data_IF_876807906518
#
_entry.id   IF_876807906518
#
_cell.length_a   1.000
_cell.length_b   1.000
_cell.length_c   1.000
_cell.angle_alpha   90.00
_cell.angle_beta   90.00
_cell.angle_gamma   90.00
#
_symmetry.space_group_name_H-M   'P 1'
#
loop_
_entity.id
_entity.type
_entity.pdbx_description
1 polymer ?
#
# COMPACT_ATOMS: atom_id res chain seq x y z
N UNK A 1 -10.46 -18.01 24.51
CA UNK A 1 -11.06 -18.44 22.30
C UNK A 1 -9.57 -17.71 22.06
N UNK A 2 -9.14 -18.09 21.07
CA UNK A 2 -8.10 -17.93 20.05
C UNK A 2 -8.32 -17.16 18.59
N UNK A 3 -8.05 -16.07 19.18
CA UNK A 3 -8.06 -15.20 17.84
C UNK A 3 -6.78 -15.58 16.54
N UNK A 4 -7.47 -16.00 15.05
CA UNK A 4 -6.13 -16.14 14.54
C UNK A 4 -6.60 -14.95 13.38
N UNK A 5 -5.87 -13.86 13.26
CA UNK A 5 -5.20 -13.05 12.02
C UNK A 5 -5.31 -14.01 10.47
N UNK A 6 -6.19 -13.81 10.07
CA UNK A 6 -6.37 -14.36 8.83
C UNK A 6 -5.96 -13.46 7.60
N UNK A 7 -5.73 -12.46 7.91
CA UNK A 7 -4.37 -11.71 6.76
C UNK A 7 -3.02 -11.95 7.01
N UNK A 8 -2.75 -12.55 8.22
CA UNK A 8 -0.92 -13.12 8.53
C UNK A 8 -1.20 -14.31 7.08
N UNK A 9 -2.00 -15.08 7.31
CA UNK A 9 -2.39 -16.47 6.37
C UNK A 9 -2.20 -15.87 4.87
N UNK A 10 -3.05 -14.95 4.61
CA UNK A 10 -3.09 -14.54 3.39
C UNK A 10 -1.69 -13.95 2.67
N UNK A 11 -1.41 -12.77 4.02
CA UNK A 11 0.37 -12.43 3.23
C UNK A 11 1.42 -13.83 2.99
N UNK A 12 1.33 -15.13 4.00
CA UNK A 12 2.00 -15.70 3.58
C UNK A 12 1.83 -16.93 2.53
N UNK A 13 1.06 -17.77 2.41
CA UNK A 13 0.60 -18.79 2.62
C UNK A 13 -0.25 -18.48 0.83
N UNK A 14 -0.88 -17.26 0.71
CA UNK A 14 -1.45 -16.82 -0.67
C UNK A 14 -0.50 -16.04 -1.04
N UNK A 15 0.32 -15.61 -1.24
CA UNK A 15 1.31 -14.73 -1.69
C UNK A 15 0.86 -13.44 -1.25
N UNK A 16 -0.02 -13.14 -0.69
CA UNK A 16 -0.26 -11.91 -0.59
C UNK A 16 0.39 -10.62 0.00
N UNK A 17 1.62 -11.16 0.25
CA UNK A 17 2.79 -10.34 0.21
C UNK A 17 3.19 -9.14 -0.81
N UNK A 18 3.00 -10.10 -2.03
CA UNK A 18 3.73 -9.38 -3.05
C UNK A 18 2.82 -7.79 -3.60
N UNK A 19 1.78 -8.28 -3.59
CA UNK A 19 0.79 -6.91 -3.80
C UNK A 19 1.01 -6.08 -2.48
N UNK A 20 1.17 -6.41 -1.46
CA UNK A 20 1.43 -5.23 -0.40
C UNK A 20 2.69 -4.84 -0.52
N UNK A 21 4.23 -5.42 -1.31
CA UNK A 21 5.08 -4.96 -1.54
C UNK A 21 5.00 -4.04 -2.46
N UNK A 22 4.55 -4.69 -3.83
CA UNK A 22 4.12 -3.46 -4.80
C UNK A 22 3.68 -1.92 -4.39
N UNK A 23 2.51 -2.30 -3.64
CA UNK A 23 1.53 -1.08 -3.20
C UNK A 23 2.45 -0.23 -2.25
N UNK A 24 3.37 -0.72 -1.08
CA UNK A 24 4.51 -0.15 -0.32
C UNK A 24 5.22 0.47 -1.51
N UNK A 25 5.87 0.33 -2.68
CA UNK A 25 6.85 0.68 -3.19
C UNK A 25 6.34 1.77 -4.22
N UNK A 26 4.91 1.77 -4.81
CA UNK A 26 4.29 2.46 -5.52
C UNK A 26 3.99 3.70 -4.12
N UNK A 27 3.54 3.71 -2.92
CA UNK A 27 3.18 4.40 -2.29
C UNK A 27 4.91 5.54 -1.95
N UNK A 28 5.74 4.92 -1.28
CA UNK A 28 7.29 5.35 -1.42
C UNK A 28 7.37 6.64 -2.50
N UNK A 29 7.04 6.12 -3.66
CA UNK A 29 6.65 6.87 -5.11
C UNK A 29 5.61 8.01 -4.62
N UNK A 30 5.02 7.74 -4.40
CA UNK A 30 3.75 9.07 -4.65
C UNK A 30 3.85 9.62 -3.29
N UNK A 31 4.52 9.24 -2.31
CA UNK A 31 4.91 10.16 -1.11
C UNK A 31 5.99 11.33 -1.41
N UNK A 32 6.78 10.60 -2.40
CA UNK A 32 8.29 11.66 -2.42
C UNK A 32 7.78 12.60 -3.96
N UNK A 33 6.52 12.05 -4.60
CA UNK A 33 6.22 13.59 -5.95
C UNK A 33 4.91 13.81 -4.80
N UNK A 34 4.69 13.77 -3.30
CA UNK A 34 3.07 14.52 -3.46
C UNK A 34 3.20 15.71 -3.59
N UNK A 35 4.50 16.67 -3.53
CA UNK A 35 4.31 18.17 -3.88
C UNK A 35 3.89 18.79 -5.26
N UNK A 36 3.94 17.87 -6.17
CA UNK A 36 3.30 17.46 -7.76
C UNK A 36 1.92 16.90 -8.04
N UNK A 37 1.50 16.71 -7.41
CA UNK A 37 0.36 16.26 -7.31
C UNK A 37 -0.72 16.71 -8.01
N UNK A 38 -1.36 16.44 -8.92
CA UNK A 38 -2.90 17.21 -9.14
C UNK A 38 -3.37 17.93 -8.56
N UNK A 39 -4.13 17.15 -7.15
CA UNK A 39 -4.92 17.14 -6.36
C UNK A 39 -4.24 18.38 -5.34
N UNK A 40 -2.97 18.75 -5.24
CA UNK A 40 -2.54 19.31 -4.12
C UNK A 40 -2.32 21.01 -4.66
N UNK A 41 -1.86 20.59 -5.96
CA UNK A 41 -2.18 21.91 -6.45
C UNK A 41 -3.59 22.34 -7.29
N UNK A 42 -4.35 22.00 -7.16
CA UNK A 42 -6.01 22.42 -6.88
C UNK A 42 -6.30 22.92 -5.35
N UNK A 43 -5.62 22.50 -4.36
CA UNK A 43 -5.55 22.82 -3.27
C UNK A 43 -4.56 22.73 -2.17
N UNK A 44 -3.96 24.21 -2.69
CA UNK A 44 -2.73 24.81 -2.23
C UNK A 44 -3.04 24.59 -0.83
N UNK A 45 -4.07 25.42 -0.04
CA UNK A 45 -4.17 25.41 1.42
C UNK A 45 -3.84 24.17 1.94
N UNK A 46 -3.70 23.09 2.08
CA UNK A 46 -3.62 21.80 2.56
C UNK A 46 -1.94 21.57 2.44
N UNK A 47 -1.28 22.03 1.31
CA UNK A 47 -0.12 21.80 1.06
C UNK A 47 0.81 21.43 1.92
N UNK A 48 0.84 22.89 3.11
CA UNK A 48 1.88 22.09 4.49
C UNK A 48 1.44 20.95 4.90
N UNK A 49 0.26 20.69 5.08
CA UNK A 49 -0.04 19.22 6.08
C UNK A 49 -0.05 17.94 5.24
N UNK A 50 -0.10 18.05 3.99
CA UNK A 50 0.34 16.66 3.06
C UNK A 50 1.98 16.37 3.66
N UNK A 51 2.71 17.56 2.94
CA UNK A 51 3.98 17.32 2.76
C UNK A 51 4.29 16.96 4.18
N UNK A 52 3.90 17.35 5.40
CA UNK A 52 4.51 16.99 6.59
C UNK A 52 4.03 15.38 7.14
N UNK A 53 3.04 15.58 6.56
CA UNK A 53 2.07 13.82 6.48
C UNK A 53 2.86 12.98 5.71
N UNK A 54 3.56 13.43 4.72
CA UNK A 54 4.17 12.40 3.73
C UNK A 54 5.77 12.68 4.09
N UNK A 55 6.08 13.27 4.70
CA UNK A 55 7.86 13.00 5.29
C UNK A 55 7.72 12.66 6.96
N UNK A 56 6.63 12.30 7.43
CA UNK A 56 6.59 11.59 8.67
C UNK A 56 6.07 10.13 7.87
N UNK A 57 5.16 9.61 7.11
CA UNK A 57 5.10 8.45 6.33
C UNK A 57 5.83 7.91 5.75
N UNK A 58 6.87 8.79 4.78
CA UNK A 58 8.15 7.66 3.96
C UNK A 58 8.62 7.23 4.59
N UNK A 59 9.71 7.47 5.57
CA UNK A 59 10.54 7.06 6.16
C UNK A 59 9.97 5.39 7.05
N UNK A 60 8.66 5.24 7.12
CA UNK A 60 7.87 4.17 8.13
C UNK A 60 7.77 3.01 7.03
N UNK A 61 7.93 3.36 5.19
CA UNK A 61 7.94 2.34 4.26
C UNK A 61 8.93 1.60 4.01
N UNK A 62 10.08 1.61 4.12
CA UNK A 62 11.37 0.87 4.32
C UNK A 62 11.49 -0.31 5.60
N UNK A 63 10.96 0.25 6.67
CA UNK A 63 10.90 -0.46 7.80
C UNK A 63 9.81 -1.51 7.45
N UNK A 64 8.77 -1.32 6.88
CA UNK A 64 7.57 -2.20 6.66
C UNK A 64 7.91 -3.06 5.92
N UNK A 65 8.44 -2.63 4.67
CA UNK A 65 8.66 -3.46 3.56
C UNK A 65 10.14 -4.75 4.22
N UNK A 66 11.11 -4.53 4.88
CA UNK A 66 11.94 -5.25 5.76
C UNK A 66 11.15 -6.37 6.22
N UNK A 67 10.32 -5.63 7.82
CA UNK A 67 9.49 -6.24 8.25
C UNK A 67 8.76 -7.71 7.46
N UNK A 68 8.19 -7.09 6.75
CA UNK A 68 6.93 -8.49 5.57
C UNK A 68 8.35 -9.79 4.86
N UNK A 69 9.59 -8.74 4.84
CA UNK A 69 10.84 -9.67 4.22
C UNK A 69 11.13 -10.74 4.75
N UNK A 70 11.38 -10.23 6.24
CA UNK A 70 11.89 -11.12 7.44
C UNK A 70 10.81 -12.20 7.82
N UNK A 71 9.58 -11.74 7.84
CA UNK A 71 8.42 -12.35 8.10
C UNK A 71 7.99 -13.63 7.59
N UNK A 72 8.70 -13.80 5.83
CA UNK A 72 8.20 -14.62 5.27
C UNK A 72 9.89 -15.94 5.59
N UNK A 73 10.40 -15.30 6.06
CA UNK A 73 11.37 -16.26 6.42
C UNK A 73 11.27 -17.00 7.32
N UNK A 74 10.68 -16.29 8.58
CA UNK A 74 10.39 -16.66 9.96
C UNK A 74 8.98 -16.20 10.63
N UNK A 75 8.20 -17.61 10.11
CA UNK A 75 6.63 -17.50 10.18
C UNK A 75 6.00 -17.27 11.09
N UNK A 76 7.14 -17.42 12.46
CA UNK A 76 6.34 -16.86 14.01
C UNK A 76 6.64 -15.59 13.87
N UNK A 77 7.19 -14.75 12.95
CA UNK A 77 7.09 -13.22 13.20
C UNK A 77 5.89 -12.34 11.96
N UNK A 78 4.90 -13.53 11.38
CA UNK A 78 3.68 -12.95 10.74
C UNK A 78 2.96 -12.18 11.34
N UNK A 79 2.77 -12.22 12.88
CA UNK A 79 1.71 -11.83 14.00
C UNK A 79 2.05 -10.10 14.09
N UNK A 80 3.47 -9.92 13.89
CA UNK A 80 4.20 -8.50 14.37
C UNK A 80 3.39 -7.69 13.00
N UNK A 81 3.38 -8.03 11.85
CA UNK A 81 2.76 -7.27 10.81
C UNK A 81 1.68 -6.82 11.10
N UNK A 82 0.82 -7.49 12.12
CA UNK A 82 -0.74 -7.12 11.78
C UNK A 82 -0.66 -5.41 12.79
N UNK A 83 0.58 -5.06 13.58
CA UNK A 83 0.76 -3.67 13.72
C UNK A 83 0.45 -2.63 12.76
N UNK A 84 1.38 -3.10 11.84
CA UNK A 84 1.46 -2.17 10.40
C UNK A 84 0.11 -2.52 9.07
N UNK A 85 -0.56 -2.65 9.59
CA UNK A 85 -2.62 -2.81 8.42
C UNK A 85 -2.58 -1.52 7.80
N UNK A 86 -2.76 -0.29 9.36
CA UNK A 86 -3.04 0.86 8.54
C UNK A 86 -2.26 1.26 7.35
N UNK A 87 -0.83 1.20 7.71
CA UNK A 87 0.14 1.31 6.52
C UNK A 87 -0.16 0.59 5.22
N UNK A 88 -0.54 -0.66 5.19
CA UNK A 88 -0.52 -1.35 4.17
C UNK A 88 -2.04 -0.99 3.67
N UNK A 89 -2.90 -0.83 4.08
CA UNK A 89 -4.50 -0.37 3.59
C UNK A 89 -4.53 1.32 3.09
N UNK A 90 -3.68 1.98 3.73
CA UNK A 90 -2.74 3.14 3.15
C UNK A 90 -2.62 2.94 1.40
N UNK A 91 -1.37 1.99 1.56
CA UNK A 91 -0.03 1.99 0.62
C UNK A 91 -1.08 1.02 -0.95
N UNK A 92 -1.92 0.46 -0.21
CA UNK A 92 -3.26 -0.77 -1.11
C UNK A 92 -4.13 0.63 -1.79
N UNK A 93 -4.51 1.20 -0.93
CA UNK A 93 -5.78 2.43 -1.52
C UNK A 93 -5.38 3.41 -2.35
N UNK A 94 -3.77 3.83 -1.90
CA UNK A 94 -3.10 4.84 -2.72
C UNK A 94 -2.75 4.29 -3.98
N UNK A 95 -2.61 3.04 -4.65
CA UNK A 95 -2.04 2.34 -5.43
C UNK A 95 -3.39 2.26 -6.43
N UNK A 96 -4.71 1.69 -5.70
CA UNK A 96 -5.12 1.64 -7.09
C UNK A 96 -6.10 2.71 -6.57
N UNK A 97 -6.34 3.93 -6.42
CA UNK A 97 -6.51 5.20 -6.44
C UNK A 97 -5.67 5.65 -7.76
N UNK A 98 -4.33 5.81 -7.76
CA UNK A 98 -3.03 5.90 -8.68
C UNK A 98 -3.56 5.36 -10.16
N UNK A 99 -3.45 3.99 -10.31
CA UNK A 99 -4.08 2.89 -11.27
C UNK A 99 -5.68 3.62 -11.93
N UNK A 100 -6.75 3.98 -11.20
CA UNK A 100 -7.51 4.03 -11.35
C UNK A 100 -7.50 5.45 -12.60
N UNK A 101 -6.76 6.59 -11.76
CA UNK A 101 -6.63 8.08 -12.48
C UNK A 101 -5.95 7.79 -13.46
N UNK A 102 -4.95 6.82 -14.03
CA UNK A 102 -3.68 6.48 -15.16
C UNK A 102 -4.93 5.90 -16.07
N UNK A 103 -5.46 5.01 -15.66
CA UNK A 103 -6.34 4.41 -16.62
C UNK A 103 -7.61 5.30 -17.26
N UNK A 104 -7.78 6.28 -16.25
CA UNK A 104 -8.77 7.14 -16.75
C UNK A 104 -8.06 8.68 -17.61
N UNK A 105 -7.18 8.63 -17.79
CA UNK A 105 -6.60 9.76 -18.08
C UNK A 105 -6.17 10.87 -17.82
N UNK A 106 -6.59 10.97 -16.54
CA UNK A 106 -7.20 12.24 -15.83
C UNK A 106 -6.09 13.22 -16.20
N UNK A 107 -4.54 12.69 -15.53
CA UNK A 107 -3.36 13.55 -15.76
C UNK A 107 -2.21 12.52 -16.18
N UNK A 108 -1.51 12.97 -16.75
CA UNK A 108 0.14 12.28 -16.89
C UNK A 108 0.93 12.59 -15.90
N UNK A 109 0.92 12.82 -14.98
CA UNK A 109 1.24 12.56 -13.44
C UNK A 109 1.26 11.02 -13.13
N UNK A 110 -0.07 10.46 -12.99
CA UNK A 110 -0.53 9.66 -12.43
C UNK A 110 0.07 8.38 -13.73
N UNK A 111 -0.28 8.27 -14.84
CA UNK A 111 0.72 7.09 -15.60
C UNK A 111 2.35 6.79 -15.48
N UNK A 112 2.86 8.46 -15.27
CA UNK A 112 3.98 8.54 -14.85
C UNK A 112 4.80 8.02 -13.35
N UNK A 113 3.51 7.37 -12.58
CA UNK A 113 3.92 6.71 -11.06
C UNK A 113 3.98 5.28 -11.52
N UNK A 114 3.25 4.75 -12.40
CA UNK A 114 2.59 3.42 -12.45
C UNK A 114 4.20 3.12 -13.42
N UNK A 115 4.97 1.77 -13.06
CA UNK A 115 6.35 1.77 -13.39
C UNK A 115 5.65 0.62 -14.29
N UNK A 116 4.41 -0.35 -14.15
CA UNK A 116 4.36 -1.18 -15.11
C UNK A 116 2.92 -1.66 -15.36
N UNK A 117 2.60 -0.85 -16.69
CA UNK A 117 1.03 -0.77 -17.34
C UNK A 117 0.36 -2.35 -16.39
N UNK A 118 1.00 -2.98 -17.82
CA UNK A 118 0.10 -4.45 -17.50
C UNK A 118 0.17 -5.16 -16.31
N UNK A 119 1.43 -4.91 -15.26
CA UNK A 119 1.02 -5.64 -14.12
C UNK A 119 -0.10 -4.39 -13.07
N UNK A 120 -0.39 -3.48 -13.73
CA UNK A 120 -1.39 -2.76 -12.68
C UNK A 120 -2.55 -3.08 -12.95
N UNK A 121 -2.52 -3.08 -14.36
CA UNK A 121 -4.13 -3.80 -14.72
C UNK A 121 -4.43 -5.43 -13.97
N UNK A 122 -3.38 -6.15 -13.85
CA UNK A 122 -3.54 -7.36 -13.34
C UNK A 122 -3.73 -6.80 -11.90
N UNK A 123 -2.85 -5.94 -10.89
CA UNK A 123 -3.14 -5.75 -9.78
C UNK A 123 -3.76 -5.33 -9.15
N UNK A 124 -4.59 -4.48 -10.23
CA UNK A 124 -6.15 -3.37 -9.70
C UNK A 124 -7.02 -4.42 -9.23
N UNK A 125 -7.85 -5.77 -9.62
CA UNK A 125 -8.76 -6.46 -9.10
C UNK A 125 -8.52 -6.77 -7.80
N UNK A 126 -6.79 -7.14 -7.88
CA UNK A 126 -6.12 -8.20 -6.72
C UNK A 126 -6.14 -7.08 -5.62
N UNK A 127 -5.87 -5.64 -5.51
CA UNK A 127 -6.17 -5.16 -4.63
C UNK A 127 -6.78 -5.23 -3.65
N UNK A 128 -8.26 -5.10 -4.06
CA UNK A 128 -9.68 -5.65 -3.67
C UNK A 128 -9.62 -6.41 -2.34
N UNK A 129 -9.71 -7.75 -3.35
CA UNK A 129 -8.96 -8.49 -2.21
C UNK A 129 -8.21 -8.68 -0.88
N UNK A 130 -6.72 -7.82 -1.41
CA UNK A 130 -5.91 -7.40 -0.24
C UNK A 130 -6.34 -6.76 0.52
N UNK A 131 -7.28 -5.40 0.11
CA UNK A 131 -8.21 -4.84 1.68
C UNK A 131 -8.87 -5.18 2.07
N UNK A 132 -9.72 -6.57 1.62
CA UNK A 132 -10.36 -7.68 2.27
C UNK A 132 -9.62 -8.35 3.14
N UNK A 133 -8.65 -9.11 2.75
CA UNK A 133 -8.09 -10.41 3.22
C UNK A 133 -7.18 -9.52 4.50
N UNK A 134 -6.48 -8.78 4.17
CA UNK A 134 -5.38 -8.24 5.65
C UNK A 134 -5.96 -7.75 6.59
N UNK A 135 -7.22 -7.45 7.08
CA UNK A 135 -8.37 -7.05 8.15
C UNK A 135 -8.68 -8.10 8.67
N UNK A 136 -9.12 -9.25 8.24
CA UNK A 136 -9.42 -10.12 8.32
C UNK A 136 -9.34 -11.03 9.49
N UNK A 137 -9.48 -11.23 10.80
CA UNK A 137 -9.39 -11.96 12.14
C UNK A 137 -11.06 -13.10 12.19
N UNK A 138 -10.57 -14.22 12.59
CA UNK A 138 -11.20 -15.17 12.75
C UNK A 138 -11.05 -15.69 14.33
N UNK A 139 -12.64 -16.01 15.10
CA UNK A 139 -12.61 -16.44 16.05
C UNK A 139 -12.82 -17.60 16.70
N UNK A 140 -12.43 -18.44 17.24
CA UNK A 140 -12.76 -19.66 17.76
C UNK A 140 -13.15 -20.16 19.37
#
# INVERSE_FOLDING_TARGET
MSQVWIGGIYLKDEGGYEIILRSLNHYKKRLKSIGRSPELTNAPMFAQIVLQEANKTGPMIDPAISKINNALGRPETIVDLQADVPLYERALMCYHSDIQKAQNGTDEFYSKLISDNAMAVTDYPNIATALEKIKQISSS
#
